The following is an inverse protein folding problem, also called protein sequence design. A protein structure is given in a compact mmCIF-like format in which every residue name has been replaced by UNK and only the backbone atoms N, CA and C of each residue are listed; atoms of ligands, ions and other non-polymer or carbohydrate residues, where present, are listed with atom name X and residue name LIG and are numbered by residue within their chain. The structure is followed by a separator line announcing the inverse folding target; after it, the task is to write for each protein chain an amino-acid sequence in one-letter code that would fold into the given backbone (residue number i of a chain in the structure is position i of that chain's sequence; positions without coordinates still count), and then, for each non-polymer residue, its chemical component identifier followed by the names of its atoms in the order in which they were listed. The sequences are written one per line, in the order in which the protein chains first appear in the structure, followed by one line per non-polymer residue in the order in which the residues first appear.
data_IF_834544728071
#
_entry.id   IF_834544728071
#
_cell.length_a   1.000
_cell.length_b   1.000
_cell.length_c   1.000
_cell.angle_alpha   90.00
_cell.angle_beta   90.00
_cell.angle_gamma   90.00
#
_symmetry.space_group_name_H-M   'P 1'
#
loop_
_entity.id
_entity.type
_entity.pdbx_description
1 polymer ?
#
# COMPACT_ATOMS: atom_id res chain seq x y z
N UNK A 1 -11.64 -6.93 7.99
CA UNK A 1 -11.17 -5.26 8.13
C UNK A 1 -9.91 -5.79 7.16
N UNK A 2 -10.05 -4.49 6.09
CA UNK A 2 -9.43 -4.42 4.99
C UNK A 2 -8.24 -3.54 4.90
N UNK A 3 -7.51 -3.23 4.25
CA UNK A 3 -6.11 -3.01 3.52
C UNK A 3 -5.54 -2.79 2.36
N UNK A 4 -5.76 -1.63 1.92
CA UNK A 4 -5.49 -1.69 0.57
C UNK A 4 -4.04 -1.06 0.28
N UNK A 5 -3.48 -1.28 -0.26
CA UNK A 5 -1.97 -0.91 -0.80
C UNK A 5 -1.40 -0.65 -1.69
N UNK A 6 -1.25 0.88 -1.99
CA UNK A 6 -0.76 1.38 -2.93
C UNK A 6 1.17 1.25 -3.30
N UNK A 7 1.42 0.48 -4.01
CA UNK A 7 3.41 0.42 -3.63
C UNK A 7 3.99 0.87 -4.86
N UNK A 8 5.01 1.80 -4.60
CA UNK A 8 5.47 2.80 -5.64
C UNK A 8 7.43 2.64 -5.56
N UNK A 9 7.69 2.13 -6.47
CA UNK A 9 9.25 1.97 -6.74
C UNK A 9 10.19 3.73 -6.37
N UNK A 10 9.39 4.64 -5.85
CA UNK A 10 10.22 5.63 -6.04
C UNK A 10 9.77 6.85 -5.20
N UNK A 11 9.89 8.34 -5.43
CA UNK A 11 9.22 9.21 -5.05
C UNK A 11 7.73 9.88 -4.79
N UNK A 12 7.25 9.57 -3.52
CA UNK A 12 5.85 10.08 -3.48
C UNK A 12 5.14 11.53 -4.26
N UNK A 13 4.15 10.96 -5.36
CA UNK A 13 3.56 11.62 -6.16
C UNK A 13 2.17 12.12 -5.59
N UNK A 14 1.43 13.50 -5.38
CA UNK A 14 -0.23 13.95 -5.20
C UNK A 14 -0.77 12.85 -5.49
N UNK A 15 -0.49 12.17 -6.98
CA UNK A 15 -1.96 11.46 -7.59
C UNK A 15 -2.15 9.95 -6.98
N UNK A 16 -1.14 10.13 -6.15
CA UNK A 16 -1.29 8.27 -5.89
C UNK A 16 -2.39 8.02 -4.51
N UNK A 17 -2.59 9.32 -3.63
CA UNK A 17 -3.30 9.91 -2.64
C UNK A 17 -5.14 9.45 -4.08
N UNK A 18 -4.86 10.40 -4.78
CA UNK A 18 -6.58 10.35 -5.34
C UNK A 18 -6.97 8.42 -5.43
N UNK A 19 -5.88 7.99 -6.10
CA UNK A 19 -5.68 6.82 -6.84
C UNK A 19 -6.33 5.80 -5.02
N UNK A 20 -5.49 5.80 -4.54
CA UNK A 20 -6.22 5.25 -3.21
C UNK A 20 -7.36 5.53 -2.92
N UNK A 21 -7.73 6.77 -2.68
CA UNK A 21 -9.16 7.58 -2.09
C UNK A 21 -10.35 6.62 -3.43
N UNK A 22 -9.75 6.45 -4.52
CA UNK A 22 -10.82 5.97 -5.47
C UNK A 22 -10.93 4.78 -5.12
N UNK A 23 -9.49 3.83 -4.63
CA UNK A 23 -9.86 1.87 -4.60
C UNK A 23 -10.55 2.10 -2.85
N UNK A 24 -10.55 2.75 -1.72
CA UNK A 24 -11.34 3.06 -0.57
C UNK A 24 -12.59 3.20 -0.82
N UNK A 25 -13.13 4.18 -1.96
CA UNK A 25 -14.06 4.11 -2.05
C UNK A 25 -14.81 2.84 -2.59
N UNK A 26 -14.30 2.18 -3.29
CA UNK A 26 -14.99 1.16 -4.50
C UNK A 26 -14.95 0.09 -3.18
N UNK A 27 -14.18 -0.37 -2.03
CA UNK A 27 -13.75 -0.59 -0.91
C UNK A 27 -15.22 -1.00 -0.56
N UNK A 28 -15.59 0.07 0.19
CA UNK A 28 -16.75 0.62 1.05
C UNK A 28 -18.13 0.65 0.86
N UNK A 29 -18.25 0.90 -1.10
CA UNK A 29 -19.52 0.78 -1.56
C UNK A 29 -19.74 -0.96 -2.10
N UNK A 30 -18.14 -1.74 -1.71
CA UNK A 30 -19.02 -3.14 -3.17
C UNK A 30 -18.37 -4.64 -2.60
N UNK A 31 -17.68 -4.28 -1.45
CA UNK A 31 -17.06 -5.34 -0.37
C UNK A 31 -16.97 -5.51 1.13
N UNK A 32 -17.46 -4.14 1.55
CA UNK A 32 -17.04 -3.90 3.19
C UNK A 32 -19.02 -3.93 3.09
N UNK A 33 -19.29 -4.79 4.55
CA UNK A 33 -19.97 -4.59 5.55
C UNK A 33 -20.43 -3.92 6.39
N UNK A 34 -21.60 -3.49 7.27
CA UNK A 34 -21.58 -2.65 7.86
C UNK A 34 -21.01 -3.32 9.21
N UNK A 35 -20.49 -4.12 9.81
CA UNK A 35 -20.19 -4.94 10.59
C UNK A 35 -18.50 -4.27 10.66
N UNK A 36 -17.66 -4.50 9.84
CA UNK A 36 -16.73 -3.97 9.23
C UNK A 36 -15.91 -2.34 9.62
N UNK A 37 -14.66 -2.91 9.82
CA UNK A 37 -13.95 -1.54 10.41
C UNK A 37 -13.86 -0.55 8.78
N UNK A 38 -13.39 0.50 8.90
CA UNK A 38 -13.13 1.54 7.95
C UNK A 38 -12.08 0.66 7.10
N UNK A 39 -12.04 0.74 5.68
CA UNK A 39 -10.64 0.26 5.27
C UNK A 39 -9.67 1.11 5.29
N UNK A 40 -8.20 0.96 5.81
CA UNK A 40 -7.00 1.58 5.60
C UNK A 40 -6.45 1.38 4.68
N UNK A 41 -6.19 2.69 4.17
CA UNK A 41 -5.35 3.23 2.44
C UNK A 41 -3.78 3.17 3.51
N UNK A 42 -2.74 2.51 2.31
CA UNK A 42 -1.29 2.55 2.81
C UNK A 42 -0.77 3.09 1.27
N UNK A 43 -0.12 3.99 1.23
CA UNK A 43 1.30 4.03 0.58
C UNK A 43 2.38 3.96 0.73
N UNK A 44 3.01 2.96 0.14
CA UNK A 44 4.09 2.62 0.58
C UNK A 44 5.23 3.21 -0.58
N UNK A 45 6.07 4.12 -0.14
CA UNK A 45 7.15 4.56 -1.63
C UNK A 45 8.61 4.39 -1.01
N UNK A 46 9.24 4.51 -2.01
CA UNK A 46 10.89 4.12 -1.86
C UNK A 46 11.15 5.93 -1.15
N UNK A 47 10.90 7.19 -1.36
CA UNK A 47 11.07 8.28 -0.37
C UNK A 47 9.82 9.27 -0.32
N UNK A 48 9.75 9.90 0.52
CA UNK A 48 8.32 10.74 0.94
C UNK A 48 8.91 12.16 1.59
N UNK A 49 8.50 13.18 0.83
CA UNK A 49 8.72 14.51 1.09
C UNK A 49 7.22 14.92 2.30
N UNK A 50 7.27 15.46 3.44
CA UNK A 50 6.62 15.68 4.16
C UNK A 50 5.62 17.17 3.93
N UNK A 51 5.85 17.82 3.42
CA UNK A 51 5.06 19.25 2.40
C UNK A 51 3.97 18.51 1.66
N UNK A 52 4.97 17.97 0.55
CA UNK A 52 4.16 17.36 -0.58
C UNK A 52 2.80 16.26 0.09
N UNK A 53 3.17 15.51 0.76
CA UNK A 53 2.63 14.30 1.26
C UNK A 53 1.06 15.35 2.05
N UNK A 54 1.84 15.89 2.82
CA UNK A 54 0.28 16.82 3.68
C UNK A 54 -0.67 17.75 2.90
N UNK A 55 0.06 18.09 1.69
CA UNK A 55 -1.04 18.89 0.99
C UNK A 55 -1.81 17.38 0.49
N UNK A 56 -1.28 16.46 -0.09
CA UNK A 56 -1.96 15.86 -1.32
C UNK A 56 -3.11 14.90 -0.46
N UNK A 57 -2.87 15.03 1.07
CA UNK A 57 -4.12 14.38 1.63
C UNK A 57 -5.02 15.39 2.13
N UNK A 58 -4.88 16.76 2.42
CA UNK A 58 -5.48 17.61 2.64
C UNK A 58 -7.28 17.39 2.48
N UNK A 59 -7.79 17.53 2.90
CA UNK A 59 -9.38 17.22 2.75
C UNK A 59 -9.94 15.76 2.43
N UNK A 60 -8.89 14.61 2.61
CA UNK A 60 -9.02 13.76 2.50
C UNK A 60 -9.58 13.11 3.80
N UNK A 61 -11.11 12.86 4.46
CA UNK A 61 -11.16 12.10 5.44
C UNK A 61 -11.34 10.75 5.51
N UNK A 62 -10.52 9.76 4.69
CA UNK A 62 -10.69 8.24 4.67
C UNK A 62 -9.16 7.93 5.40
N UNK A 63 -8.78 7.28 6.03
CA UNK A 63 -7.65 6.93 6.67
C UNK A 63 -6.68 6.30 5.63
N UNK A 64 -5.61 7.24 5.70
CA UNK A 64 -4.78 7.13 4.59
C UNK A 64 -3.34 7.43 4.95
N UNK A 65 -2.32 6.92 5.09
CA UNK A 65 -1.26 6.24 5.23
C UNK A 65 -0.32 6.39 4.38
N UNK A 66 0.83 7.32 4.57
CA UNK A 66 1.59 7.18 3.52
C UNK A 66 2.70 7.15 4.83
N UNK A 67 3.80 6.31 4.15
CA UNK A 67 5.19 5.56 4.93
C UNK A 67 6.13 5.35 3.85
N UNK A 68 7.44 5.08 3.72
CA UNK A 68 8.49 4.77 3.40
C UNK A 68 9.30 3.51 3.58
N UNK A 69 9.15 2.58 2.99
CA UNK A 69 9.68 1.50 3.10
C UNK A 69 11.41 1.36 2.67
N UNK A 70 12.07 0.84 3.48
CA UNK A 70 13.32 0.12 3.60
C UNK A 70 13.59 -0.91 2.67
N UNK A 71 14.54 -1.25 1.86
CA UNK A 71 14.63 -2.51 1.18
C UNK A 71 15.68 -3.10 1.97
N UNK A 72 15.89 -4.18 2.14
CA UNK A 72 17.13 -4.96 3.29
C UNK A 72 17.67 -5.90 1.99
N UNK A 73 18.76 -6.41 2.15
CA UNK A 73 19.30 -7.32 1.34
C UNK A 73 19.44 -8.61 2.16
N UNK A 74 18.80 -9.03 3.28
CA UNK A 74 18.88 -10.05 4.22
C UNK A 74 17.66 -10.17 4.68
N UNK A 75 16.89 -11.42 4.26
CA UNK A 75 15.68 -11.65 4.51
C UNK A 75 15.61 -12.35 5.96
N UNK A 76 14.67 -11.06 6.99
CA UNK A 76 14.73 -11.74 8.44
C UNK A 76 14.22 -13.28 8.45
N UNK A 77 14.47 -13.98 9.13
CA UNK A 77 14.80 -15.30 9.53
C UNK A 77 12.74 -15.78 9.61
N UNK A 78 12.11 -14.59 10.17
CA UNK A 78 10.71 -14.95 11.12
C UNK A 78 9.81 -14.58 9.62
N UNK A 79 10.30 -13.88 8.67
CA UNK A 79 9.68 -13.92 7.17
C UNK A 79 9.78 -14.83 6.35
N UNK A 80 10.90 -15.88 6.12
CA UNK A 80 11.29 -16.64 5.05
C UNK A 80 10.25 -17.69 4.98
N UNK A 81 9.54 -18.28 5.97
CA UNK A 81 8.05 -19.15 5.58
C UNK A 81 7.15 -18.47 4.97
N UNK A 82 6.77 -17.58 4.99
CA UNK A 82 5.87 -16.72 4.34
C UNK A 82 6.12 -16.37 3.02
N UNK A 83 7.79 -16.57 2.24
CA UNK A 83 7.76 -16.29 1.42
C UNK A 83 8.04 -17.03 -0.14
N UNK A 84 7.32 -17.14 -0.99
CA UNK A 84 7.65 -17.80 -1.89
C UNK A 84 9.14 -18.36 -2.09
N UNK A 85 9.57 -19.54 -2.68
CA UNK A 85 10.36 -20.57 -2.70
C UNK A 85 11.15 -19.94 -4.04
N UNK A 86 12.48 -19.87 -4.13
CA UNK A 86 13.18 -19.27 -5.68
C UNK A 86 12.51 -20.21 -7.21
N UNK A 87 12.60 -21.39 -6.93
CA UNK A 87 11.79 -22.23 -7.38
C UNK A 87 10.27 -21.95 -8.11
N UNK A 88 9.38 -21.43 -6.78
CA UNK A 88 8.40 -21.08 -7.36
C UNK A 88 7.89 -19.50 -7.96
N UNK A 89 9.11 -18.87 -7.91
CA UNK A 89 9.13 -17.21 -8.10
C UNK A 89 9.93 -17.49 -9.71
N UNK A 90 10.62 -18.43 -10.20
CA UNK A 90 11.08 -18.61 -11.44
C UNK A 90 10.13 -19.51 -12.39
N UNK A 91 9.13 -20.01 -11.61
CA UNK A 91 7.67 -20.19 -12.82
C UNK A 91 7.10 -19.06 -12.92
N UNK A 92 6.93 -18.04 -12.05
CA UNK A 92 6.09 -16.88 -12.44
C UNK A 92 6.91 -16.39 -13.33
N UNK A 93 8.01 -16.17 -13.93
CA UNK A 93 8.48 -15.66 -15.13
C UNK A 93 8.28 -15.94 -16.39
N UNK A 94 7.64 -17.43 -16.32
CA UNK A 94 7.89 -17.60 -17.52
C UNK A 94 6.27 -18.23 -18.05
N UNK A 95 5.41 -17.20 -17.69
CA UNK A 95 4.34 -16.83 -18.56
C UNK A 95 4.31 -15.61 -18.46
#
# INVERSE_FOLDING_TARGET
MYVVIELKTGKFKPEYAGKLNFYLNLMERTIKDNSDNPTIGLILCEEKQGITVEYAIEGIQKPIGVSQFKLTATLPKKLEKFLPTPQDLAKLKSE
#
